data_IF_912223328415
#
_entry.id   IF_912223328415
#
_cell.length_a   1.000
_cell.length_b   1.000
_cell.length_c   1.000
_cell.angle_alpha   90.00
_cell.angle_beta   90.00
_cell.angle_gamma   90.00
#
_symmetry.space_group_name_H-M   'P 1'
#
loop_
_entity.id
_entity.type
_entity.pdbx_description
1 polymer ?
#
# COMPACT_ATOMS: atom_id res chain seq x y z
N UNK A 1 -19.81 -20.09 6.40
CA UNK A 1 -18.94 -19.13 5.30
C UNK A 1 -19.82 -17.88 5.17
N UNK A 2 -20.60 -17.70 4.56
CA UNK A 2 -20.87 -16.42 4.08
C UNK A 2 -21.18 -15.37 5.28
N UNK A 3 -20.82 -15.22 6.48
CA UNK A 3 -20.97 -14.29 7.53
C UNK A 3 -19.49 -14.19 7.92
N UNK A 4 -18.29 -14.79 7.54
CA UNK A 4 -17.03 -14.27 7.95
C UNK A 4 -16.81 -13.77 6.61
N UNK A 5 -16.94 -14.46 5.47
CA UNK A 5 -16.54 -13.42 3.91
C UNK A 5 -16.80 -11.97 3.96
N UNK A 6 -18.66 -11.82 4.68
CA UNK A 6 -19.07 -10.26 4.64
C UNK A 6 -18.52 -9.22 5.25
N UNK A 7 -18.21 -10.41 6.69
CA UNK A 7 -17.44 -9.84 8.13
C UNK A 7 -15.66 -9.04 7.34
N UNK A 8 -15.07 -10.00 7.06
CA UNK A 8 -13.90 -9.80 6.25
C UNK A 8 -13.46 -9.02 5.33
N UNK A 9 -14.45 -8.52 4.46
CA UNK A 9 -14.93 -7.08 3.49
C UNK A 9 -15.66 -6.06 4.32
N UNK A 10 -16.27 -6.14 5.04
CA UNK A 10 -17.41 -4.98 5.48
C UNK A 10 -16.43 -3.98 5.98
N UNK A 11 -16.64 -2.69 5.77
CA UNK A 11 -16.21 -1.48 5.95
C UNK A 11 -16.66 -1.15 7.68
N UNK A 12 -16.12 -1.18 8.62
CA UNK A 12 -16.24 -0.64 10.40
C UNK A 12 -16.90 0.39 10.23
N UNK A 13 -16.24 1.56 9.16
CA UNK A 13 -17.32 2.69 9.54
C UNK A 13 -18.46 2.92 8.69
N UNK A 14 -18.53 2.65 7.47
CA UNK A 14 -19.86 2.72 6.73
C UNK A 14 -20.72 1.65 6.89
N UNK A 15 -20.17 0.40 6.98
CA UNK A 15 -20.93 -0.76 7.15
C UNK A 15 -21.33 -1.55 5.48
N UNK A 16 -20.63 -0.99 4.22
CA UNK A 16 -20.78 -1.50 3.31
C UNK A 16 -19.62 -2.29 2.92
N UNK A 17 -19.85 -2.92 1.59
CA UNK A 17 -18.57 -4.16 1.30
C UNK A 17 -17.53 -3.42 0.70
N UNK A 18 -16.10 -2.92 0.85
CA UNK A 18 -14.80 -2.29 0.87
C UNK A 18 -13.87 -3.40 0.59
N UNK A 19 -13.55 -3.55 -0.96
CA UNK A 19 -12.46 -3.98 -1.51
C UNK A 19 -11.23 -3.54 -1.78
N UNK A 20 -11.59 -2.17 -2.64
CA UNK A 20 -10.37 -1.07 -2.57
C UNK A 20 -11.21 0.22 -2.38
N UNK A 21 -10.32 0.88 -2.32
CA UNK A 21 -10.40 2.51 -1.65
C UNK A 21 -9.41 3.37 -2.77
N UNK A 22 -10.15 4.96 -2.48
CA UNK A 22 -9.26 5.52 -3.25
C UNK A 22 -8.05 6.12 -2.63
N UNK A 23 -6.57 6.55 -3.48
CA UNK A 23 -5.88 6.45 -3.09
C UNK A 23 -5.57 7.35 -2.08
N UNK A 24 -5.17 6.69 -0.77
CA UNK A 24 -4.55 7.87 0.07
C UNK A 24 -3.01 8.79 -0.32
N UNK A 25 -2.98 9.89 0.70
CA UNK A 25 -1.83 10.14 0.27
C UNK A 25 -0.45 10.31 0.28
N UNK A 26 -0.12 8.69 0.58
CA UNK A 26 1.00 7.99 0.93
C UNK A 26 1.07 7.00 -0.31
N UNK A 27 -0.50 6.63 -0.65
CA UNK A 27 -0.27 6.02 -1.69
C UNK A 27 0.30 6.84 -3.22
N UNK A 28 -0.58 7.98 -3.17
CA UNK A 28 -0.17 9.04 -4.12
C UNK A 28 1.50 9.72 -4.31
N UNK A 29 2.14 9.46 -3.14
CA UNK A 29 3.91 9.79 -3.24
C UNK A 29 4.45 8.47 -4.05
N UNK A 30 4.00 7.35 -3.57
CA UNK A 30 4.44 6.34 -4.24
C UNK A 30 3.76 5.98 -5.77
N UNK A 31 2.82 6.22 -6.19
CA UNK A 31 2.71 6.48 -7.76
C UNK A 31 3.46 7.13 -8.24
N UNK A 32 4.05 8.45 -7.63
CA UNK A 32 4.17 9.68 -8.48
C UNK A 32 5.56 9.10 -8.31
N UNK A 33 6.16 8.84 -7.71
CA UNK A 33 7.53 8.27 -7.16
C UNK A 33 8.05 7.17 -8.40
N UNK A 34 7.01 6.03 -8.40
CA UNK A 34 6.91 4.77 -9.60
C UNK A 34 6.72 5.58 -10.84
N UNK A 35 5.64 5.95 -10.88
CA UNK A 35 6.05 6.91 -12.82
C UNK A 35 7.28 7.51 -12.85
N UNK A 36 7.81 8.14 -11.95
CA UNK A 36 9.01 8.96 -12.46
C UNK A 36 9.99 8.18 -12.81
N UNK A 37 10.20 7.18 -12.11
CA UNK A 37 11.11 5.96 -11.89
C UNK A 37 11.25 5.16 -13.52
N UNK A 38 10.12 4.64 -13.78
CA UNK A 38 9.02 3.91 -15.15
C UNK A 38 9.38 5.13 -16.11
N UNK A 39 9.14 6.51 -16.23
CA UNK A 39 9.39 7.24 -17.37
C UNK A 39 11.00 7.59 -17.29
N UNK A 40 12.05 7.88 -16.75
CA UNK A 40 13.31 7.79 -16.46
C UNK A 40 14.03 7.04 -15.68
N UNK A 41 14.33 5.89 -15.85
CA UNK A 41 15.40 4.71 -14.87
C UNK A 41 16.57 5.16 -15.04
N UNK A 42 17.47 6.10 -15.54
CA UNK A 42 18.67 6.36 -15.75
C UNK A 42 18.95 7.28 -15.38
N UNK A 43 18.46 8.21 -14.22
CA UNK A 43 18.31 9.20 -13.59
C UNK A 43 19.73 9.66 -12.50
N UNK A 44 20.53 8.74 -12.36
CA UNK A 44 21.32 8.46 -11.45
C UNK A 44 21.12 8.82 -10.12
N UNK A 45 21.54 9.86 -9.22
CA UNK A 45 21.75 9.94 -7.95
C UNK A 45 19.53 10.17 -7.49
N UNK A 46 19.47 10.65 -9.02
CA UNK A 46 17.45 11.13 -8.71
C UNK A 46 16.72 9.16 -8.27
N UNK A 47 17.56 8.27 -9.10
CA UNK A 47 16.78 7.43 -9.12
C UNK A 47 17.29 6.48 -8.03
N UNK A 48 17.60 6.88 -7.13
CA UNK A 48 18.19 6.28 -5.68
C UNK A 48 16.99 6.67 -5.01
N UNK A 49 17.22 8.19 -4.94
CA UNK A 49 16.01 8.95 -3.91
C UNK A 49 14.62 8.55 -3.91
N UNK A 50 14.89 8.22 -5.70
CA UNK A 50 13.08 7.99 -5.63
C UNK A 50 13.11 6.42 -5.29
N UNK A 51 13.59 6.03 -5.68
CA UNK A 51 13.71 4.33 -5.11
C UNK A 51 13.30 4.27 -3.24
N UNK A 52 14.17 4.69 -2.64
CA UNK A 52 13.62 5.05 -1.27
C UNK A 52 12.65 5.49 -0.94
N UNK A 53 12.10 6.97 -1.72
CA UNK A 53 10.55 7.06 -1.48
C UNK A 53 10.03 6.22 -2.20
N UNK A 54 10.18 5.62 -3.11
CA UNK A 54 8.43 4.43 -3.48
C UNK A 54 8.98 3.57 -2.24
N UNK A 55 9.86 2.41 -2.30
CA UNK A 55 9.73 1.49 -0.91
C UNK A 55 9.76 1.64 -0.05
N UNK A 56 10.02 3.31 0.67
CA UNK A 56 9.80 3.53 2.14
C UNK A 56 8.12 4.37 1.98
N UNK A 57 7.09 4.70 1.15
CA UNK A 57 6.76 5.13 1.09
C UNK A 57 5.39 3.77 1.23
N UNK A 58 5.78 2.64 0.02
CA UNK A 58 4.88 1.48 0.70
C UNK A 58 4.66 0.55 2.15
N UNK A 59 5.56 1.11 2.69
CA UNK A 59 6.54 0.41 3.93
C UNK A 59 5.51 1.50 4.66
N UNK A 60 5.34 2.60 4.65
CA UNK A 60 4.60 3.45 5.23
C UNK A 60 3.58 3.34 5.51
N UNK A 61 2.89 3.37 4.31
CA UNK A 61 1.35 2.70 3.77
C UNK A 61 1.01 1.81 4.45
N UNK A 62 1.54 0.34 3.97
CA UNK A 62 1.69 -0.87 4.29
C UNK A 62 1.36 -1.00 5.98
N UNK A 63 1.80 -0.14 6.53
CA UNK A 63 1.98 0.05 8.44
C UNK A 63 0.65 0.64 8.38
N UNK A 64 0.32 1.91 7.97
CA UNK A 64 -0.76 2.55 7.88
C UNK A 64 -1.99 1.42 7.85
N UNK A 65 -2.19 0.71 6.98
CA UNK A 65 -2.93 -0.20 6.29
C UNK A 65 -3.01 -1.17 7.66
N UNK A 66 -2.20 -1.89 8.03
CA UNK A 66 -1.93 -2.68 9.16
C UNK A 66 -2.81 -1.93 10.65
N UNK A 67 -2.63 -1.26 10.95
CA UNK A 67 -2.67 -0.54 11.62
C UNK A 67 -4.35 0.32 11.84
N UNK A 68 -4.68 0.77 10.84
CA UNK A 68 -5.86 1.51 10.27
C UNK A 68 -6.73 1.06 9.35
N UNK A 69 -6.37 0.27 8.82
CA UNK A 69 -7.07 -0.17 7.79
C UNK A 69 -8.43 -0.74 7.98
N UNK A 70 -9.30 -0.14 7.01
CA UNK A 70 -10.96 -0.23 7.38
C UNK A 70 -11.95 -1.38 7.62
N UNK A 71 -11.47 -2.94 7.32
CA UNK A 71 -11.05 -4.65 7.61
C UNK A 71 -10.41 -5.20 7.62
N UNK A 72 -10.76 -6.06 8.04
CA UNK A 72 -9.44 -7.13 8.21
C UNK A 72 -8.43 -7.67 6.59
N UNK A 73 -9.06 -7.80 5.70
CA UNK A 73 -9.18 -7.70 3.80
C UNK A 73 -7.98 -6.57 3.85
N UNK A 74 -8.53 -5.57 4.34
CA UNK A 74 -7.35 -4.36 3.92
C UNK A 74 -6.11 -4.19 4.58
N UNK A 75 -6.00 -4.86 6.47
CA UNK A 75 -5.02 -5.31 7.19
C UNK A 75 -4.31 -6.55 6.39
N UNK A 76 -4.87 -7.28 5.89
CA UNK A 76 -3.88 -8.35 5.27
C UNK A 76 -3.23 -7.79 4.02
N UNK A 77 -3.95 -7.50 3.03
CA UNK A 77 -3.06 -6.08 1.87
C UNK A 77 -2.18 -5.56 2.37
N UNK A 78 -2.12 -4.76 3.35
CA UNK A 78 -1.02 -4.33 3.81
C UNK A 78 0.07 -5.05 4.63
N UNK A 79 -0.18 -5.65 5.68
CA UNK A 79 0.80 -6.95 5.90
C UNK A 79 1.41 -7.83 4.72
N UNK A 80 0.90 -8.25 3.40
CA UNK A 80 1.71 -8.32 2.45
C UNK A 80 2.23 -7.93 1.41
N UNK A 81 1.55 -6.59 1.42
CA UNK A 81 2.89 -5.67 0.77
C UNK A 81 3.81 -5.36 1.24
N UNK A 82 4.02 -5.01 2.80
CA UNK A 82 5.45 -5.06 3.99
C UNK A 82 5.84 -6.21 3.47
N UNK A 83 5.25 -7.59 3.56
CA UNK A 83 6.16 -8.84 3.59
C UNK A 83 6.83 -8.44 2.48
N UNK A 84 5.94 -8.31 1.46
CA UNK A 84 6.58 -8.65 -0.44
C UNK A 84 7.87 -6.97 -0.28
N UNK A 85 7.45 -5.95 0.28
CA UNK A 85 9.14 -4.86 0.41
C UNK A 85 9.72 -5.28 0.89
N UNK A 86 9.61 -6.54 1.98
CA UNK A 86 10.80 -6.43 2.83
C UNK A 86 12.01 -7.85 1.79
N UNK A 87 11.02 -8.12 1.14
CA UNK A 87 11.85 -9.52 -0.20
C UNK A 87 12.64 -8.97 -0.81
N UNK A 88 11.93 -7.75 -0.96
CA UNK A 88 13.09 -6.76 -2.24
C UNK A 88 14.12 -5.70 -1.86
N UNK A 89 13.93 -5.65 -0.73
CA UNK A 89 15.11 -4.67 0.16
C UNK A 89 16.48 -5.91 0.35
N UNK A 90 16.28 -6.96 1.09
CA UNK A 90 16.98 -8.08 1.60
C UNK A 90 17.54 -8.35 0.52
#
# INVERSE_FOLDING_TARGET
MRRALLWFFRNRETGEITIAQAPNLALWIVMVAGILLWIWPSAGRLSLGLTVIFKGGLLVWAADEIVRGVNPWRRCLGAAVALYEMTTII
#
